data_IF_315295894574
#
_entry.id   IF_315295894574
#
_cell.length_a   1.000
_cell.length_b   1.000
_cell.length_c   1.000
_cell.angle_alpha   90.00
_cell.angle_beta   90.00
_cell.angle_gamma   90.00
#
_symmetry.space_group_name_H-M   'P 1'
#
loop_
_entity.id
_entity.type
_entity.pdbx_description
1 polymer ?
#
# COMPACT_ATOMS: atom_id res chain seq x y z
N UNK A 1 8.55 -19.94 -10.15
CA UNK A 1 8.16 -18.69 -10.30
C UNK A 1 7.83 -18.05 -8.83
N UNK A 2 8.61 -17.07 -8.27
CA UNK A 2 8.17 -16.17 -7.02
C UNK A 2 7.05 -15.35 -7.65
N UNK A 3 5.60 -15.37 -6.99
CA UNK A 3 4.74 -14.82 -7.16
C UNK A 3 5.20 -13.38 -6.51
N UNK A 4 5.50 -12.31 -7.15
CA UNK A 4 5.48 -11.10 -6.91
C UNK A 4 4.34 -10.30 -6.24
N UNK A 5 4.27 -10.53 -5.00
CA UNK A 5 3.20 -10.03 -3.97
C UNK A 5 3.56 -8.24 -3.88
N UNK A 6 2.51 -7.90 -3.79
CA UNK A 6 2.59 -6.02 -3.69
C UNK A 6 1.74 -5.75 -2.30
N UNK A 7 2.30 -5.02 -1.60
CA UNK A 7 2.15 -4.58 -0.19
C UNK A 7 1.99 -2.82 -0.25
N UNK A 8 0.95 -2.41 0.47
CA UNK A 8 0.80 -1.12 0.77
C UNK A 8 1.09 -0.48 2.16
N UNK A 9 1.78 0.36 2.11
CA UNK A 9 2.87 1.48 2.89
C UNK A 9 2.46 3.34 2.86
N UNK A 10 1.24 3.51 3.91
CA UNK A 10 0.82 4.29 4.00
C UNK A 10 1.87 5.32 4.51
N UNK A 11 1.97 6.38 4.21
CA UNK A 11 2.39 7.71 4.82
C UNK A 11 1.41 8.48 5.68
N UNK A 12 1.29 8.34 6.59
CA UNK A 12 0.54 8.55 8.17
C UNK A 12 0.82 10.33 7.97
N UNK A 13 -0.26 11.23 8.56
CA UNK A 13 -0.20 12.59 9.08
C UNK A 13 0.21 12.38 10.45
N UNK A 14 -0.71 11.32 11.44
CA UNK A 14 -0.59 11.15 12.41
C UNK A 14 -0.95 9.52 12.63
N UNK A 15 -0.37 8.97 13.88
CA UNK A 15 -0.67 7.70 14.28
C UNK A 15 0.27 6.12 13.68
N UNK A 16 -0.12 5.59 13.64
CA UNK A 16 0.52 4.40 13.28
C UNK A 16 -0.13 3.81 11.93
N UNK A 17 0.41 3.42 10.93
CA UNK A 17 0.01 2.42 9.65
C UNK A 17 -0.97 1.39 10.33
N UNK A 18 0.10 0.54 11.53
CA UNK A 18 -0.74 -0.70 11.93
C UNK A 18 -2.15 -1.04 12.34
N UNK A 19 -2.23 -0.15 12.44
CA UNK A 19 -4.44 -0.46 12.64
C UNK A 19 -5.05 -0.29 11.33
N UNK A 20 -4.63 -0.12 10.08
CA UNK A 20 -5.01 -0.28 8.88
C UNK A 20 -4.74 -1.71 8.13
N UNK A 21 -6.25 -2.39 7.98
CA UNK A 21 -6.27 -3.87 7.22
C UNK A 21 -5.60 -3.86 5.78
N UNK A 22 -5.31 -2.89 5.39
CA UNK A 22 -4.90 -2.95 3.87
C UNK A 22 -3.76 -2.91 4.20
N UNK A 23 -2.72 -2.87 5.22
CA UNK A 23 -1.44 -2.74 5.04
C UNK A 23 -0.93 -3.85 5.17
N UNK A 24 -1.47 -5.00 6.02
CA UNK A 24 -1.05 -6.39 6.15
C UNK A 24 -1.48 -7.37 5.12
N UNK A 25 -1.85 -6.78 3.60
CA UNK A 25 -2.75 -7.90 2.74
C UNK A 25 -1.60 -7.63 1.38
N UNK A 26 -1.38 -8.92 0.89
CA UNK A 26 -0.43 -9.18 0.03
C UNK A 26 -1.32 -9.18 -1.36
N UNK A 27 -1.33 -8.58 -1.83
CA UNK A 27 -1.97 -7.91 -3.44
C UNK A 27 -1.65 -9.21 -4.34
N UNK A 28 -1.82 -9.87 -5.16
CA UNK A 28 -1.59 -10.53 -6.66
C UNK A 28 -1.32 -9.98 -7.42
N UNK A 29 -1.73 -8.72 -7.45
CA UNK A 29 -1.22 -7.46 -8.62
C UNK A 29 -1.20 -6.27 -7.78
N UNK A 30 -0.72 -5.17 -8.85
CA UNK A 30 -0.62 -3.80 -8.68
C UNK A 30 -2.15 -3.21 -8.47
N UNK A 31 -2.94 -3.43 -9.57
CA UNK A 31 -4.32 -3.22 -9.90
C UNK A 31 -5.24 -3.20 -8.86
N UNK A 32 -4.67 -4.46 -8.07
CA UNK A 32 -5.61 -4.73 -6.57
C UNK A 32 -5.14 -4.28 -5.34
N UNK A 33 -3.58 -4.12 -5.64
CA UNK A 33 -2.91 -2.87 -4.66
C UNK A 33 -3.74 -1.19 -4.52
N UNK A 34 -3.87 -0.96 -5.63
CA UNK A 34 -4.45 0.35 -5.80
C UNK A 34 -5.44 0.30 -5.83
N UNK A 35 -6.64 -0.51 -5.53
CA UNK A 35 -7.87 -0.53 -5.21
C UNK A 35 -7.61 -0.19 -3.92
N UNK A 36 -6.71 -1.33 -3.32
CA UNK A 36 -6.46 -1.32 -1.66
C UNK A 36 -6.06 0.10 -1.74
N UNK A 37 -5.38 0.75 -2.34
CA UNK A 37 -4.66 2.03 -1.34
C UNK A 37 -6.28 3.00 -1.77
N UNK A 38 -6.68 3.40 -2.53
CA UNK A 38 -8.15 3.82 -2.60
C UNK A 38 -8.53 4.00 -1.30
N UNK A 39 -9.13 2.86 -0.68
CA UNK A 39 -9.51 2.43 0.42
C UNK A 39 -9.14 3.56 1.58
N UNK A 40 -7.99 3.25 1.50
CA UNK A 40 -6.78 3.59 2.84
C UNK A 40 -6.96 5.34 2.87
N UNK A 41 -7.24 6.22 1.46
CA UNK A 41 -7.61 7.56 1.38
C UNK A 41 -9.42 7.55 2.25
N UNK A 42 -9.79 6.77 2.53
CA UNK A 42 -11.09 7.09 3.22
C UNK A 42 -10.47 7.30 4.51
N UNK A 43 -9.40 7.37 5.13
CA UNK A 43 -9.09 7.54 6.50
C UNK A 43 -8.51 8.71 5.88
N UNK A 44 -8.73 10.16 6.48
CA UNK A 44 -8.03 11.44 6.04
C UNK A 44 -6.87 11.29 7.19
N UNK A 45 -6.42 10.31 7.83
CA UNK A 45 -4.56 10.67 8.44
C UNK A 45 -3.77 9.52 7.64
N UNK A 46 -4.45 9.32 6.25
CA UNK A 46 -3.44 9.34 5.24
C UNK A 46 -3.32 9.75 4.25
N UNK A 47 -1.71 10.17 4.35
CA UNK A 47 -1.07 11.38 3.49
C UNK A 47 -1.21 10.94 1.83
N UNK A 48 -0.21 9.69 1.69
CA UNK A 48 0.01 8.91 0.63
C UNK A 48 0.45 7.58 0.58
N UNK A 49 0.21 6.75 -0.12
CA UNK A 49 0.31 5.51 -0.05
C UNK A 49 1.41 5.05 -1.18
N UNK A 50 2.13 4.24 -0.95
CA UNK A 50 3.45 3.69 -1.62
C UNK A 50 2.70 2.08 -2.04
N UNK A 51 2.76 1.79 -3.49
CA UNK A 51 2.76 0.28 -3.67
C UNK A 51 4.16 0.06 -3.38
N UNK A 52 4.59 -1.39 -2.55
CA UNK A 52 5.91 -2.41 -2.99
C UNK A 52 6.11 -3.37 -2.94
N UNK A 53 7.02 -4.11 -3.59
CA UNK A 53 6.89 -5.23 -3.85
C UNK A 53 7.99 -5.95 -2.95
N UNK A 54 7.50 -7.20 -2.33
CA UNK A 54 8.43 -8.10 -1.75
C UNK A 54 9.55 -8.95 -2.25
N UNK A 55 10.34 -8.35 -3.11
CA UNK A 55 11.56 -8.87 -4.30
C UNK A 55 12.39 -7.60 -4.23
N UNK A 56 13.78 -7.71 -3.44
CA UNK A 56 14.88 -6.65 -3.59
C UNK A 56 15.12 -6.23 -5.07
N UNK A 57 14.58 -4.92 -5.04
CA UNK A 57 14.99 -3.88 -5.68
C UNK A 57 13.34 -3.65 -5.99
N UNK A 58 12.58 -2.58 -5.24
CA UNK A 58 11.26 -2.94 -5.04
C UNK A 58 10.63 -1.25 -6.10
N UNK A 59 9.81 -1.85 -6.76
CA UNK A 59 8.95 -1.05 -7.35
C UNK A 59 8.07 -0.30 -6.05
N UNK A 60 8.36 1.17 -6.14
CA UNK A 60 7.66 1.87 -5.46
C UNK A 60 6.94 2.99 -6.66
N UNK A 61 5.28 3.07 -6.61
CA UNK A 61 4.65 4.05 -7.23
C UNK A 61 3.90 4.71 -5.98
N UNK A 62 4.26 6.35 -5.97
CA UNK A 62 3.63 6.76 -5.81
C UNK A 62 1.76 7.48 -5.82
N UNK A 63 0.66 6.54 -5.35
CA UNK A 63 -0.02 7.12 -5.74
C UNK A 63 -1.14 8.46 -4.97
N UNK A 64 -1.32 9.77 -5.81
CA UNK A 64 -1.77 10.85 -4.88
C UNK A 64 -3.00 10.82 -5.14
N UNK A 65 -3.34 11.39 -4.39
CA UNK A 65 -4.84 11.73 -3.73
C UNK A 65 -5.79 12.01 -5.33
#
# INVERSE_FOLDING_TARGET
MTTQAFRLRPTMKQGTAAGIPETWIHYPSVEDARTGAKLMYQNDRVLRVMVVTDSAGSFVEWIER
#
